data_IF_534131725587
#
_entry.id   IF_534131725587
#
_cell.length_a   1.000
_cell.length_b   1.000
_cell.length_c   1.000
_cell.angle_alpha   90.00
_cell.angle_beta   90.00
_cell.angle_gamma   90.00
#
_symmetry.space_group_name_H-M   'P 1'
#
loop_
_entity.id
_entity.type
_entity.pdbx_description
1 polymer ?
#
# COMPACT_ATOMS: atom_id res chain seq x y z
N UNK A 1 -10.45 -22.88 -7.38
CA UNK A 1 -9.52 -22.72 -7.87
C UNK A 1 -8.27 -21.72 -7.16
N UNK A 2 -7.27 -21.88 -6.43
CA UNK A 2 -6.67 -20.72 -5.87
C UNK A 2 -6.37 -19.31 -6.87
N UNK A 3 -6.74 -18.30 -6.26
CA UNK A 3 -6.45 -16.93 -7.08
C UNK A 3 -7.61 -16.71 -8.52
N UNK A 4 -8.61 -17.57 -8.66
CA UNK A 4 -10.04 -17.15 -9.58
C UNK A 4 -10.26 -15.57 -9.30
N UNK A 5 -10.52 -15.23 -8.25
CA UNK A 5 -11.34 -13.69 -7.05
C UNK A 5 -10.05 -13.08 -8.00
N UNK A 6 -8.83 -12.92 -8.73
CA UNK A 6 -8.29 -11.84 -8.92
C UNK A 6 -7.47 -12.71 -10.67
N UNK A 7 -8.41 -12.92 -11.04
CA UNK A 7 -8.56 -13.46 -12.77
C UNK A 7 -8.79 -12.39 -13.48
N UNK A 8 -10.00 -11.91 -13.13
CA UNK A 8 -10.72 -11.32 -13.88
C UNK A 8 -11.33 -10.19 -12.73
N UNK A 9 -10.46 -9.01 -12.54
CA UNK A 9 -10.66 -7.50 -12.16
C UNK A 9 -11.67 -6.58 -12.92
N UNK A 10 -12.05 -6.97 -13.78
CA UNK A 10 -12.93 -5.55 -14.93
C UNK A 10 -13.76 -4.69 -14.52
N UNK A 11 -14.31 -5.36 -13.55
CA UNK A 11 -15.75 -4.33 -12.78
C UNK A 11 -14.81 -3.43 -11.81
N UNK A 12 -13.26 -3.40 -11.50
CA UNK A 12 -12.54 -2.55 -10.99
C UNK A 12 -11.77 -1.37 -11.32
N UNK A 13 -12.03 -1.86 -12.58
CA UNK A 13 -11.08 -1.03 -13.71
C UNK A 13 -11.70 0.73 -13.80
N UNK A 14 -10.97 1.25 -12.94
CA UNK A 14 -10.89 3.01 -12.87
C UNK A 14 -10.73 3.37 -14.06
N UNK A 15 -10.15 3.54 -15.56
CA UNK A 15 -10.35 3.80 -16.35
C UNK A 15 -11.05 3.48 -17.27
N UNK A 16 -12.19 3.00 -17.23
CA UNK A 16 -13.85 2.87 -17.56
C UNK A 16 -14.90 4.11 -16.81
N UNK A 17 -14.03 4.85 -15.79
CA UNK A 17 -15.01 5.97 -15.21
C UNK A 17 -14.30 7.57 -15.62
N UNK A 18 -13.08 7.34 -16.76
CA UNK A 18 -12.13 8.32 -16.46
C UNK A 18 -13.20 9.55 -17.75
N UNK A 19 -13.02 10.54 -18.05
CA UNK A 19 -13.28 11.45 -18.79
C UNK A 19 -12.56 11.46 -19.70
N UNK A 20 -13.16 11.21 -21.41
CA UNK A 20 -12.38 11.35 -22.39
C UNK A 20 -11.64 12.33 -22.76
N UNK A 21 -12.30 13.67 -22.41
CA UNK A 21 -11.21 14.76 -22.65
C UNK A 21 -9.97 14.67 -22.00
N UNK A 22 -9.70 14.04 -20.74
CA UNK A 22 -8.62 14.06 -20.44
C UNK A 22 -7.42 13.09 -21.30
N UNK A 23 -7.80 12.52 -21.73
CA UNK A 23 -6.66 11.52 -22.92
C UNK A 23 -6.68 12.60 -23.95
N UNK A 24 -6.73 13.39 -24.33
CA UNK A 24 -6.47 14.05 -25.77
C UNK A 24 -5.49 15.19 -25.77
N UNK A 25 -4.39 15.50 -25.26
CA UNK A 25 -3.86 16.38 -24.97
C UNK A 25 -2.10 15.43 -24.71
N UNK A 26 -1.60 16.20 -25.53
CA UNK A 26 -0.01 15.68 -25.93
C UNK A 26 0.88 15.86 -24.41
N UNK A 27 1.64 14.54 -24.30
CA UNK A 27 2.38 14.90 -23.35
C UNK A 27 3.52 15.79 -23.28
N UNK A 28 3.52 16.51 -22.29
CA UNK A 28 4.91 17.40 -21.30
C UNK A 28 5.53 16.99 -21.40
N UNK A 29 7.05 17.86 -21.31
CA UNK A 29 8.06 17.85 -21.52
C UNK A 29 8.64 17.34 -20.07
N UNK A 30 7.81 16.50 -19.25
CA UNK A 30 8.39 16.16 -17.93
C UNK A 30 9.62 14.95 -18.10
N UNK A 31 8.89 14.14 -18.94
CA UNK A 31 9.61 12.46 -19.13
C UNK A 31 11.08 12.67 -19.00
N UNK A 32 11.97 13.47 -18.69
CA UNK A 32 13.26 13.66 -18.37
C UNK A 32 13.86 14.27 -17.57
N UNK A 33 13.10 14.66 -16.86
CA UNK A 33 13.24 15.31 -15.41
C UNK A 33 12.96 14.08 -14.31
N UNK A 34 14.32 14.26 -13.19
CA UNK A 34 14.89 13.44 -12.11
C UNK A 34 13.27 13.95 -10.92
N UNK A 35 12.58 12.35 -10.85
CA UNK A 35 11.67 11.82 -9.94
C UNK A 35 10.10 12.51 -10.54
N UNK A 36 10.07 13.05 -11.88
CA UNK A 36 8.95 13.18 -12.59
C UNK A 36 8.74 12.44 -13.72
N UNK A 37 10.17 11.32 -14.33
CA UNK A 37 10.24 10.62 -15.21
C UNK A 37 9.21 9.55 -14.81
N UNK A 38 8.81 8.44 -15.83
CA UNK A 38 8.23 7.81 -15.90
C UNK A 38 9.33 6.40 -14.95
N UNK A 39 9.23 5.04 -14.55
CA UNK A 39 10.26 4.21 -13.91
C UNK A 39 9.42 2.87 -14.27
N UNK A 40 10.04 1.86 -14.10
CA UNK A 40 9.84 0.59 -13.87
C UNK A 40 8.35 0.73 -12.74
N UNK A 41 7.39 -0.03 -12.88
CA UNK A 41 6.37 0.04 -12.14
C UNK A 41 5.34 1.00 -12.08
N UNK A 42 6.40 2.58 -12.29
CA UNK A 42 5.46 3.97 -12.20
C UNK A 42 5.30 4.05 -13.54
N UNK A 43 4.30 3.72 -14.01
CA UNK A 43 4.29 4.52 -15.74
C UNK A 43 3.63 6.02 -15.45
N UNK A 44 3.78 6.79 -15.14
CA UNK A 44 3.41 7.86 -14.91
C UNK A 44 3.28 8.84 -16.85
N UNK A 45 3.79 7.87 -17.19
CA UNK A 45 3.41 8.77 -18.56
C UNK A 45 2.25 7.60 -19.41
N UNK A 46 1.70 6.62 -18.92
CA UNK A 46 0.58 6.07 -19.68
C UNK A 46 -0.19 7.06 -19.92
N UNK A 47 -1.30 7.05 -20.82
CA UNK A 47 -2.32 7.96 -20.93
C UNK A 47 -3.62 7.72 -20.02
N UNK A 48 -3.94 6.65 -19.25
CA UNK A 48 -4.69 6.56 -18.10
C UNK A 48 -4.27 7.53 -17.05
N UNK A 49 -3.09 7.03 -16.62
CA UNK A 49 -2.41 7.66 -15.32
C UNK A 49 -2.79 9.53 -15.65
N UNK A 50 -2.71 9.64 -16.64
CA UNK A 50 -2.30 11.01 -17.01
C UNK A 50 -3.90 11.86 -16.94
N UNK A 51 -4.74 11.16 -17.41
CA UNK A 51 -6.14 11.59 -17.80
C UNK A 51 -6.29 11.66 -15.96
N UNK A 52 -6.02 10.86 -15.56
CA UNK A 52 -6.98 10.73 -13.91
C UNK A 52 -5.88 12.11 -13.13
N UNK A 53 -4.33 11.76 -13.40
CA UNK A 53 -4.23 13.36 -12.53
C UNK A 53 -4.68 14.48 -13.16
N UNK A 54 -5.05 14.80 -14.33
CA UNK A 54 -5.84 15.91 -15.09
C UNK A 54 -7.15 16.16 -14.54
N UNK A 55 -7.50 15.26 -14.36
CA UNK A 55 -8.50 15.14 -13.60
C UNK A 55 -8.63 15.39 -12.39
N UNK A 56 -7.92 15.34 -11.27
CA UNK A 56 -7.30 15.63 -10.00
C UNK A 56 -7.14 16.85 -10.21
N UNK A 57 -5.87 17.78 -11.24
CA UNK A 57 -5.48 18.87 -11.40
C UNK A 57 -6.56 19.84 -11.68
N UNK A 58 -7.42 19.53 -12.68
CA UNK A 58 -8.12 20.30 -13.17
C UNK A 58 -9.26 20.85 -12.03
N UNK A 59 -9.52 20.06 -10.70
CA UNK A 59 -10.37 20.53 -9.32
C UNK A 59 -9.65 21.20 -8.14
N UNK A 60 -8.25 20.79 -8.55
CA UNK A 60 -7.53 21.31 -7.27
C UNK A 60 -6.06 21.87 -7.47
N UNK A 61 -6.27 23.49 -6.79
CA UNK A 61 -5.55 24.36 -7.52
C UNK A 61 -4.05 23.92 -7.48
N UNK A 62 -3.67 24.11 -6.10
CA UNK A 62 -2.63 24.02 -5.12
C UNK A 62 -1.55 22.63 -5.31
N UNK A 63 -0.48 22.59 -5.35
CA UNK A 63 0.09 21.19 -5.25
C UNK A 63 -0.11 20.04 -4.07
N UNK A 64 -0.03 21.04 -2.95
CA UNK A 64 -1.13 20.50 -1.38
C UNK A 64 -2.32 19.78 -1.96
N UNK A 65 -3.19 20.61 -2.65
CA UNK A 65 -4.99 20.02 -2.61
C UNK A 65 -4.68 19.14 -3.80
N UNK A 66 -3.97 19.09 -4.90
CA UNK A 66 -3.94 17.48 -5.52
C UNK A 66 -2.70 16.57 -5.14
N UNK A 67 -2.07 16.85 -4.20
CA UNK A 67 -1.09 15.35 -3.80
C UNK A 67 -2.67 14.90 -2.54
N UNK A 68 -2.84 15.76 -1.89
CA UNK A 68 -3.93 15.15 -1.17
C UNK A 68 -5.83 14.43 -1.58
N UNK A 69 -5.64 14.88 -2.67
CA UNK A 69 -7.03 14.59 -3.47
C UNK A 69 -6.16 13.14 -4.33
N UNK A 70 -5.29 13.12 -4.90
CA UNK A 70 -4.56 11.71 -5.50
C UNK A 70 -4.39 10.96 -4.29
N UNK A 71 -3.59 11.13 -3.14
CA UNK A 71 -3.95 10.21 -1.76
C UNK A 71 -4.90 9.65 -1.49
N UNK A 72 -5.75 10.23 -1.51
CA UNK A 72 -7.29 9.91 -1.03
C UNK A 72 -7.80 9.16 -2.25
N UNK A 73 -7.53 9.34 -3.21
CA UNK A 73 -7.97 8.61 -4.22
C UNK A 73 -7.95 7.35 -4.75
N UNK A 74 -6.28 7.24 -4.35
CA UNK A 74 -6.07 5.50 -4.14
C UNK A 74 -5.98 5.23 -3.19
N UNK A 75 -6.42 5.82 -2.23
CA UNK A 75 -6.95 4.59 -0.60
C UNK A 75 -7.85 4.62 -0.54
N UNK A 76 -8.83 5.16 -1.52
CA UNK A 76 -10.09 4.73 -1.21
C UNK A 76 -11.16 4.75 -2.37
N UNK A 77 -10.12 4.52 -3.68
CA UNK A 77 -10.55 3.73 -5.13
C UNK A 77 -9.44 1.72 -5.37
N UNK A 78 -8.71 1.93 -4.36
CA UNK A 78 -7.77 0.67 -4.78
C UNK A 78 -7.42 0.00 -3.25
N UNK A 79 -7.57 -1.28 -3.28
CA UNK A 79 -7.23 -1.98 -2.35
C UNK A 79 -5.99 -3.08 -1.75
N UNK A 80 -5.63 -3.34 -0.84
CA UNK A 80 -4.98 -3.53 -0.56
C UNK A 80 -5.14 -4.97 -0.90
N UNK A 81 -4.61 -5.81 -2.10
CA UNK A 81 -4.65 -7.19 -2.62
C UNK A 81 -3.34 -7.97 -2.96
N UNK A 82 -2.89 -9.27 -1.85
CA UNK A 82 -1.76 -9.66 -2.68
C UNK A 82 -2.14 -10.63 -3.58
N UNK A 83 -1.37 -10.22 -4.37
CA UNK A 83 -0.75 -10.44 -5.64
C UNK A 83 0.25 -10.07 -6.23
N UNK A 84 0.80 -10.77 -7.48
CA UNK A 84 1.67 -10.26 -8.15
C UNK A 84 2.26 -9.08 -8.57
N UNK A 85 3.15 -7.84 -8.57
CA UNK A 85 3.39 -6.87 -8.53
C UNK A 85 3.15 -6.40 -9.87
N UNK A 86 2.37 -5.88 -10.25
CA UNK A 86 1.78 -5.06 -11.42
C UNK A 86 2.09 -3.75 -11.80
N UNK A 87 2.64 -3.09 -11.13
CA UNK A 87 2.51 -1.28 -11.43
C UNK A 87 1.57 -0.45 -11.20
N UNK A 88 1.74 0.39 -11.83
CA UNK A 88 1.08 1.89 -11.52
C UNK A 88 -0.40 1.48 -11.97
N UNK A 89 -0.26 1.39 -13.65
CA UNK A 89 -1.46 1.12 -14.78
C UNK A 89 -2.08 -0.23 -14.19
N UNK A 90 -1.37 -1.05 -13.97
CA UNK A 90 -2.16 -2.58 -13.62
C UNK A 90 -2.77 -2.30 -12.50
N UNK A 91 -2.04 -1.26 -11.25
CA UNK A 91 -3.49 -1.13 -10.12
C UNK A 91 -4.32 0.09 -10.29
N UNK A 92 -4.06 0.67 -11.42
CA UNK A 92 -5.29 1.89 -12.07
C UNK A 92 -6.32 0.59 -12.27
N UNK A 93 -6.31 -0.42 -12.95
CA UNK A 93 -6.97 -1.03 -14.00
C UNK A 93 -7.76 -2.40 -13.05
N UNK A 94 -7.26 -2.63 -11.87
CA UNK A 94 -7.76 -3.54 -11.64
C UNK A 94 -8.04 -3.51 -9.56
N UNK A 95 -8.83 -4.57 -8.79
CA UNK A 95 -9.33 -3.88 -7.60
C UNK A 95 -8.52 -3.32 -6.68
N UNK A 96 -6.93 -3.32 -7.02
CA UNK A 96 -5.81 -2.81 -6.61
C UNK A 96 -4.66 -3.59 -6.81
N UNK A 97 -3.69 -3.81 -5.41
CA UNK A 97 -2.28 -5.01 -5.49
C UNK A 97 -2.04 -4.30 -4.34
N UNK A 98 -0.75 -4.74 -3.95
CA UNK A 98 0.21 -4.87 -2.58
C UNK A 98 0.68 -3.40 -2.16
N UNK A 99 1.33 -3.16 -1.23
CA UNK A 99 1.49 -1.53 -1.02
C UNK A 99 2.24 -1.23 -2.11
N UNK A 100 3.62 -1.96 -2.64
CA UNK A 100 4.11 -1.81 -3.72
C UNK A 100 3.24 -0.88 -5.09
N UNK A 101 2.41 -1.44 -5.39
CA UNK A 101 1.46 -1.49 -6.55
C UNK A 101 0.83 -0.02 -5.76
N UNK A 102 0.42 0.33 -4.58
CA UNK A 102 -0.33 1.20 -4.20
C UNK A 102 0.48 2.52 -4.24
N UNK A 103 1.41 2.41 -3.75
CA UNK A 103 2.54 3.61 -4.04
C UNK A 103 3.15 4.07 -5.22
N UNK A 104 2.96 2.88 -6.15
CA UNK A 104 3.39 3.43 -7.52
C UNK A 104 2.51 4.09 -8.06
N UNK A 105 1.38 3.79 -8.03
CA UNK A 105 0.13 4.15 -8.38
C UNK A 105 -0.03 5.57 -8.31
N UNK A 106 0.40 5.62 -6.78
CA UNK A 106 0.31 7.90 -6.17
C UNK A 106 1.32 8.33 -6.54
N UNK A 107 2.25 7.73 -6.84
CA UNK A 107 3.67 8.27 -7.41
C UNK A 107 3.52 8.62 -8.85
N UNK A 108 3.22 7.67 -9.68
CA UNK A 108 2.81 7.68 -11.04
C UNK A 108 1.63 8.50 -11.33
N UNK A 109 0.53 8.92 -10.20
CA UNK A 109 -0.49 10.29 -10.83
C UNK A 109 0.34 11.55 -9.97
N UNK A 110 1.02 11.89 -8.97
CA UNK A 110 1.99 13.17 -8.62
C UNK A 110 2.38 13.40 -9.81
N UNK A 111 3.66 12.20 -10.23
CA UNK A 111 4.63 12.89 -11.58
C UNK A 111 3.77 13.36 -12.52
N UNK A 112 2.62 12.87 -13.14
CA UNK A 112 1.83 13.09 -14.53
C UNK A 112 1.50 14.30 -14.08
N UNK A 113 0.83 14.91 -12.79
CA UNK A 113 0.45 15.86 -12.41
C UNK A 113 1.65 17.23 -12.24
N UNK A 114 2.77 16.91 -12.62
CA UNK A 114 4.02 17.87 -12.04
C UNK A 114 4.71 17.85 -11.07
N UNK A 115 4.38 17.27 -9.98
CA UNK A 115 4.98 16.98 -8.73
C UNK A 115 5.75 16.30 -8.52
N UNK A 116 7.09 15.85 -8.18
CA UNK A 116 8.57 15.10 -8.13
C UNK A 116 8.08 14.43 -7.16
N UNK A 117 7.87 12.90 -7.16
CA UNK A 117 7.80 12.07 -6.21
C UNK A 117 8.08 10.95 -6.42
N UNK A 118 8.99 10.08 -5.24
CA UNK A 118 9.82 9.26 -5.01
C UNK A 118 9.38 8.19 -3.82
N UNK A 119 9.98 7.03 -4.15
CA UNK A 119 9.84 5.63 -2.87
C UNK A 119 10.69 6.02 -1.75
N UNK A 120 10.35 5.47 -0.39
CA UNK A 120 11.49 5.27 0.80
C UNK A 120 10.76 4.00 1.20
N UNK A 121 11.71 3.21 1.47
CA UNK A 121 11.85 1.63 2.22
C UNK A 121 12.13 1.83 3.21
N UNK A 122 11.69 1.09 4.28
CA UNK A 122 12.43 1.18 5.55
C UNK A 122 12.25 -0.18 6.67
N UNK A 123 12.80 -0.40 7.44
CA UNK A 123 12.67 -1.43 8.09
C UNK A 123 11.36 -1.02 9.11
N UNK A 124 10.32 -2.40 9.10
CA UNK A 124 8.64 -1.83 9.57
C UNK A 124 9.70 -3.17 11.25
N UNK A 125 8.60 -2.73 12.06
CA UNK A 125 7.90 -3.48 13.20
C UNK A 125 6.63 -3.85 12.86
N UNK A 126 5.73 -4.82 12.77
CA UNK A 126 4.37 -5.02 12.79
C UNK A 126 3.78 -4.98 14.03
N UNK A 127 2.88 -3.89 13.72
CA UNK A 127 1.88 -4.16 14.93
C UNK A 127 1.23 -5.64 15.65
N UNK A 128 0.80 -5.59 16.20
CA UNK A 128 0.32 -6.78 16.58
C UNK A 128 -1.06 -7.44 15.97
N UNK A 129 -1.93 -6.47 15.62
CA UNK A 129 -3.00 -6.84 14.56
C UNK A 129 -1.94 -7.57 12.94
N UNK A 130 -1.55 -6.39 12.83
CA UNK A 130 -0.87 -6.83 11.47
C UNK A 130 -0.06 -8.27 11.48
N UNK A 131 0.84 -8.37 12.74
CA UNK A 131 1.05 -9.59 12.69
C UNK A 131 0.41 -10.96 12.39
N UNK A 132 -0.87 -10.58 13.34
CA UNK A 132 -1.79 -11.47 13.08
C UNK A 132 -2.55 -11.75 12.22
N UNK A 133 -2.53 -10.52 11.10
CA UNK A 133 -3.01 -11.23 9.25
C UNK A 133 -2.44 -11.55 8.79
N UNK A 134 -0.82 -11.11 8.55
CA UNK A 134 0.15 -11.34 7.45
C UNK A 134 1.17 -12.65 8.23
N UNK A 135 1.19 -12.87 9.17
CA UNK A 135 2.44 -13.64 9.42
C UNK A 135 2.02 -14.95 10.32
N UNK A 136 1.35 -14.92 11.56
CA UNK A 136 0.86 -15.69 12.63
C UNK A 136 0.08 -16.80 10.78
N UNK A 137 -1.04 -16.62 10.59
CA UNK A 137 -1.76 -17.54 9.62
C UNK A 137 -0.74 -18.88 9.28
N UNK A 138 0.69 -18.56 8.70
CA UNK A 138 1.14 -19.57 7.63
C UNK A 138 2.76 -20.00 8.50
N UNK A 139 2.62 -21.05 8.29
CA UNK A 139 4.66 -21.47 9.14
C UNK A 139 5.41 -21.05 8.41
N UNK A 140 5.26 -21.39 7.15
CA UNK A 140 6.44 -20.87 6.61
C UNK A 140 6.92 -19.51 6.40
N UNK A 141 5.59 -18.15 6.35
CA UNK A 141 6.04 -17.28 6.13
C UNK A 141 6.07 -16.57 7.90
N UNK A 142 5.78 -17.38 8.66
CA UNK A 142 6.20 -16.92 10.24
C UNK A 142 7.97 -17.63 10.23
N UNK A 143 7.90 -18.79 9.69
CA UNK A 143 9.86 -18.99 9.91
C UNK A 143 10.57 -18.18 9.11
N UNK A 144 10.31 -17.40 7.49
CA UNK A 144 10.58 -16.70 6.56
C UNK A 144 10.82 -15.31 7.45
N UNK A 145 9.57 -14.63 8.32
CA UNK A 145 9.86 -13.49 8.88
C UNK A 145 10.73 -14.35 10.42
N UNK A 146 10.79 -14.99 11.18
CA UNK A 146 11.99 -15.29 11.74
C UNK A 146 13.43 -15.44 11.59
N UNK A 147 13.41 -16.20 10.25
CA UNK A 147 14.64 -15.99 9.46
C UNK A 147 15.60 -15.18 8.95
N UNK A 148 14.63 -14.00 7.87
CA UNK A 148 14.67 -13.41 6.98
C UNK A 148 14.07 -11.83 7.94
N UNK A 149 13.63 -11.65 8.89
CA UNK A 149 13.11 -10.60 9.56
C UNK A 149 13.12 -9.24 9.18
N UNK A 150 13.90 -8.89 8.48
CA UNK A 150 14.87 -7.78 7.46
C UNK A 150 13.96 -7.67 6.31
N UNK A 151 13.92 -8.67 5.56
CA UNK A 151 13.26 -8.36 3.89
C UNK A 151 11.63 -8.47 4.18
N UNK A 152 11.40 -9.51 4.95
CA UNK A 152 9.74 -9.31 4.78
C UNK A 152 9.01 -7.99 5.55
N UNK A 153 9.59 -7.08 6.64
CA UNK A 153 10.10 -5.90 7.04
C UNK A 153 10.21 -4.58 6.24
N UNK A 154 10.26 -4.93 4.96
CA UNK A 154 10.49 -3.74 3.80
C UNK A 154 9.16 -3.22 3.95
N UNK A 155 8.80 -2.06 4.70
CA UNK A 155 7.70 -1.54 3.84
C UNK A 155 7.76 0.36 3.29
N UNK A 156 7.09 0.60 2.30
CA UNK A 156 7.10 1.48 1.51
C UNK A 156 5.93 2.97 2.12
N UNK A 157 6.83 4.32 1.98
CA UNK A 157 5.95 4.92 1.72
C UNK A 157 6.34 6.00 0.49
N UNK A 158 5.22 6.76 -0.21
CA UNK A 158 5.73 7.90 -0.96
C UNK A 158 5.99 9.20 -0.63
N UNK A 159 7.39 9.73 -1.11
CA UNK A 159 7.85 10.83 -0.82
C UNK A 159 7.24 11.62 -2.07
N UNK A 160 6.15 12.87 -1.66
CA UNK A 160 5.78 13.79 -2.41
C UNK A 160 6.43 15.29 -2.35
N UNK A 161 6.76 15.86 -3.35
CA UNK A 161 7.64 16.97 -3.29
C UNK A 161 6.69 18.21 -3.38
N UNK A 162 6.27 19.47 -2.31
CA UNK A 162 5.38 20.22 -2.33
C UNK A 162 5.59 21.17 -1.46
N UNK A 163 5.45 22.52 -2.31
CA UNK A 163 6.82 23.69 -1.26
C UNK A 163 7.97 23.42 -1.18
N UNK A 164 9.02 22.51 -1.46
CA UNK A 164 10.22 22.15 -1.31
C UNK A 164 10.36 20.97 -0.43
N UNK A 165 9.55 20.94 0.24
CA UNK A 165 9.20 19.74 1.30
C UNK A 165 9.03 18.48 0.43
N UNK A 166 9.55 17.59 1.34
CA UNK A 166 9.14 15.90 1.07
C UNK A 166 7.73 15.57 2.22
N UNK A 167 6.45 15.25 1.58
CA UNK A 167 5.73 14.58 2.43
C UNK A 167 5.41 13.53 1.63
N UNK A 168 5.68 12.41 2.75
CA UNK A 168 5.41 11.15 2.90
C UNK A 168 3.68 10.65 3.20
N UNK A 169 3.67 9.91 2.24
CA UNK A 169 2.30 9.16 1.80
C UNK A 169 1.88 7.63 2.05
N UNK A 170 1.48 7.09 2.98
CA UNK A 170 1.01 5.61 2.51
C UNK A 170 -0.78 5.37 2.13
N UNK A 171 -1.14 5.08 1.20
CA UNK A 171 -2.42 4.69 0.77
C UNK A 171 -3.04 3.33 1.16
N UNK A 172 -2.01 2.66 1.33
CA UNK A 172 -2.37 1.20 1.06
C UNK A 172 -3.39 0.64 1.73
N UNK A 173 -4.03 1.24 3.12
CA UNK A 173 -4.81 1.06 3.86
C UNK A 173 -6.05 1.91 3.55
N UNK A 174 -7.30 1.21 3.19
CA UNK A 174 -8.35 1.84 3.06
C UNK A 174 -9.17 2.39 4.33
N UNK A 175 -10.08 3.44 4.08
CA UNK A 175 -10.40 3.76 4.96
C UNK A 175 -11.58 2.54 6.04
N UNK A 176 -11.91 1.95 5.51
CA UNK A 176 -13.09 1.00 6.02
C UNK A 176 -11.90 -0.72 6.31
N UNK A 177 -10.72 -0.50 5.66
CA UNK A 177 -10.17 -1.27 6.24
C UNK A 177 -9.17 -1.39 7.59
N UNK A 178 -8.58 0.13 7.77
CA UNK A 178 -8.20 0.75 9.04
C UNK A 178 -9.40 0.47 9.82
N UNK A 179 -10.59 0.53 10.27
CA UNK A 179 -12.05 1.14 10.78
C UNK A 179 -11.81 -0.66 11.15
N UNK A 180 -12.44 -1.61 10.10
CA UNK A 180 -12.44 -3.07 10.34
C UNK A 180 -11.27 -3.80 11.70
N UNK A 181 -10.22 -3.50 11.08
CA UNK A 181 -8.87 -3.44 11.89
C UNK A 181 -8.65 -2.91 13.11
N UNK A 182 -9.68 -1.88 13.56
CA UNK A 182 -9.58 -1.05 14.90
C UNK A 182 -8.38 -0.52 14.87
N UNK A 183 -7.76 -0.16 13.73
CA UNK A 183 -6.42 1.32 13.50
C UNK A 183 -6.72 2.38 13.31
N UNK A 184 -5.97 3.66 13.78
CA UNK A 184 -6.52 4.90 12.97
C UNK A 184 -6.66 4.99 11.47
N UNK A 185 -7.23 5.72 11.53
CA UNK A 185 -7.23 5.87 9.92
C UNK A 185 -5.76 6.47 9.01
N UNK A 186 -5.34 6.24 7.62
CA UNK A 186 -3.69 6.80 7.93
C UNK A 186 -3.51 8.04 7.17
N UNK A 187 -3.64 9.13 7.10
CA UNK A 187 -3.26 10.73 6.50
C UNK A 187 -2.22 10.75 5.56
N UNK A 188 -2.50 11.96 4.83
CA UNK A 188 -1.25 12.27 4.07
C UNK A 188 0.07 13.23 5.48
N UNK A 189 1.09 12.87 4.94
CA UNK A 189 1.81 12.89 6.07
C UNK A 189 2.29 12.78 7.73
N UNK A 190 1.37 11.81 7.81
CA UNK A 190 1.06 11.06 8.87
C UNK A 190 1.53 9.91 9.21
N UNK A 191 1.86 9.29 10.29
CA UNK A 191 2.65 8.08 10.74
C UNK A 191 1.17 7.10 10.51
N UNK A 192 1.26 6.08 9.84
CA UNK A 192 -0.42 5.22 10.03
C UNK A 192 0.22 4.33 10.97
N UNK A 193 -1.26 4.12 11.51
CA UNK A 193 -1.44 3.09 13.30
C UNK A 193 -0.90 1.90 12.85
N UNK A 194 -0.84 1.54 11.92
CA UNK A 194 -0.90 -0.31 11.93
C UNK A 194 1.08 -0.73 11.98
N UNK A 195 2.02 0.42 12.14
CA UNK A 195 3.51 0.11 12.60
C UNK A 195 3.93 1.03 13.06
N UNK A 196 4.98 0.64 13.72
CA UNK A 196 5.73 1.82 14.54
C UNK A 196 7.55 1.55 13.68
N UNK A 197 7.56 3.07 13.19
CA UNK A 197 8.88 2.35 12.78
C UNK A 197 10.38 2.25 13.57
N UNK A 198 11.03 1.43 13.00
CA UNK A 198 12.47 0.88 14.11
C UNK A 198 13.04 2.06 13.45
N UNK A 199 13.64 2.69 14.48
CA UNK A 199 14.28 4.16 14.45
C UNK A 199 15.81 3.84 14.10
N UNK A 200 16.75 3.20 14.19
CA UNK A 200 17.85 2.67 13.74
C UNK A 200 17.79 1.72 11.99
N UNK A 201 16.48 1.88 11.23
CA UNK A 201 16.80 1.65 10.05
C UNK A 201 17.23 2.16 9.00
N UNK A 202 17.93 2.02 8.78
CA UNK A 202 18.36 2.66 7.10
C UNK A 202 17.47 3.29 5.76
N UNK A 203 16.48 3.93 5.99
CA UNK A 203 15.52 4.63 5.04
C UNK A 203 16.57 4.37 3.36
N UNK A 204 15.62 3.95 3.01
CA UNK A 204 16.56 3.73 1.34
C UNK A 204 15.59 4.60 0.12
N UNK A 205 16.10 5.56 -0.34
CA UNK A 205 14.58 6.56 -1.31
C UNK A 205 15.61 5.92 -2.79
N UNK A 206 14.78 6.01 -3.40
CA UNK A 206 14.94 5.76 -5.28
C UNK A 206 13.76 6.20 -6.03
N UNK A 207 14.10 6.13 -7.51
CA UNK A 207 13.10 6.49 -8.22
C UNK A 207 12.14 5.58 -8.83
N UNK A 208 12.96 4.47 -8.87
CA UNK A 208 12.04 2.88 -9.73
C UNK A 208 12.87 2.02 -9.14
N UNK A 209 12.58 0.83 -8.96
CA UNK A 209 12.88 -0.48 -8.94
C UNK A 209 13.48 -1.15 -9.96
N UNK A 210 14.47 -2.01 -9.29
CA UNK A 210 15.23 -2.27 -10.47
C UNK A 210 14.66 -3.62 -11.65
N UNK A 211 15.04 -4.29 -12.66
CA UNK A 211 14.62 -4.54 -13.52
C UNK A 211 14.42 -6.19 -13.23
N UNK A 212 15.09 -6.59 -12.37
CA UNK A 212 14.89 -8.12 -11.91
C UNK A 212 14.13 -8.17 -10.58
N UNK A 213 13.13 -7.33 -10.17
CA UNK A 213 12.50 -6.94 -8.91
C UNK A 213 11.61 -7.84 -8.99
N UNK A 214 10.92 -7.96 -10.19
CA UNK A 214 9.64 -8.98 -10.14
C UNK A 214 10.15 -10.21 -10.46
N UNK A 215 10.97 -10.38 -10.76
CA UNK A 215 11.27 -12.30 -11.25
C UNK A 215 12.03 -12.72 -9.51
N UNK A 216 12.54 -11.73 -8.65
CA UNK A 216 12.41 -12.49 -7.56
C UNK A 216 11.23 -12.35 -6.57
N UNK A 217 10.28 -11.75 -6.98
CA UNK A 217 9.01 -11.58 -6.11
C UNK A 217 7.97 -13.14 -6.37
N UNK A 218 8.12 -12.78 -7.46
CA UNK A 218 6.75 -13.90 -8.31
C UNK A 218 7.04 -15.49 -7.97
N UNK A 219 8.16 -15.98 -7.56
CA UNK A 219 7.77 -17.61 -7.49
C UNK A 219 7.26 -18.01 -5.89
N UNK A 220 8.00 -17.05 -4.69
CA UNK A 220 7.52 -17.07 -3.25
C UNK A 220 5.48 -16.80 -3.59
N UNK A 221 5.61 -15.83 -4.01
CA UNK A 221 3.77 -15.61 -4.22
C UNK A 221 3.31 -16.97 -4.38
N UNK A 222 3.67 -17.84 -5.30
CA UNK A 222 3.07 -18.73 -6.55
C UNK A 222 3.34 -20.16 -5.19
N UNK A 223 4.32 -20.46 -4.38
CA UNK A 223 4.38 -21.22 -3.21
C UNK A 223 3.63 -21.32 -2.54
N UNK A 224 3.00 -19.75 -2.05
CA UNK A 224 2.31 -19.72 -0.88
C UNK A 224 0.71 -19.25 -1.47
N UNK A 225 0.22 -19.36 -2.59
CA UNK A 225 -1.04 -19.14 -3.60
C UNK A 225 -2.24 -19.48 -2.24
N UNK A 226 -2.58 -20.18 -1.46
CA UNK A 226 -3.46 -20.54 -0.42
C UNK A 226 -3.47 -19.68 0.03
N UNK A 227 -2.22 -19.57 1.21
CA UNK A 227 -2.04 -18.37 1.75
C UNK A 227 -2.77 -17.02 1.32
N UNK A 228 -2.35 -16.84 0.50
CA UNK A 228 -2.38 -15.57 -0.37
C UNK A 228 -4.15 -15.15 -0.52
N UNK A 229 -4.53 -16.42 -0.78
CA UNK A 229 -6.54 -16.38 -1.08
C UNK A 229 -7.02 -16.01 0.59
N UNK A 230 -6.17 -16.62 1.70
CA UNK A 230 -6.75 -16.74 3.31
C UNK A 230 -6.91 -15.30 3.31
N UNK A 231 -5.33 -14.43 3.17
CA UNK A 231 -4.92 -13.33 3.56
C UNK A 231 -5.92 -12.40 2.96
N UNK A 232 -6.10 -12.60 1.51
CA UNK A 232 -7.33 -11.54 0.60
C UNK A 232 -8.31 -11.88 1.18
N UNK A 233 -9.26 -13.34 1.48
CA UNK A 233 -10.45 -13.36 2.35
C UNK A 233 -10.50 -12.24 3.63
N UNK A 234 -9.53 -12.81 4.47
CA UNK A 234 -9.19 -12.00 5.75
C UNK A 234 -9.63 -9.86 5.40
N UNK A 235 -8.85 -9.86 4.50
CA UNK A 235 -8.45 -8.47 4.35
C UNK A 235 -10.23 -7.91 3.66
N UNK A 236 -10.76 -8.83 3.15
CA UNK A 236 -12.32 -8.17 2.97
C UNK A 236 -13.13 -8.39 3.35
N UNK A 237 -13.11 -9.86 4.47
CA UNK A 237 -14.02 -9.64 5.57
C UNK A 237 -13.61 -8.01 6.70
N UNK A 238 -12.73 -8.06 6.93
CA UNK A 238 -11.87 -6.41 7.71
C UNK A 238 -12.87 -5.66 7.14
N UNK A 239 -12.48 -5.07 5.63
CA UNK A 239 -12.74 -4.05 4.96
C UNK A 239 -14.41 -4.49 5.04
N UNK A 240 -15.60 -5.14 5.24
CA UNK A 240 -16.44 -5.25 4.99
C UNK A 240 -17.20 -4.94 6.91
N UNK A 241 -16.68 -5.44 7.40
CA UNK A 241 -16.90 -4.77 8.95
C UNK A 241 -16.20 -3.77 9.09
N UNK A 242 -15.67 -2.84 8.30
CA UNK A 242 -15.33 -1.43 8.74
C UNK A 242 -16.50 -0.42 7.52
N UNK A 243 -16.82 -1.01 7.14
CA UNK A 243 -17.90 -0.31 6.44
C UNK A 243 -19.74 -0.07 7.06
N UNK A 244 -19.52 -1.10 7.76
CA UNK A 244 -20.22 -1.26 8.64
C UNK A 244 -20.72 -0.10 9.91
N UNK A 245 -18.92 -0.40 10.41
CA UNK A 245 -19.02 0.91 11.21
C UNK A 245 -19.24 2.17 10.75
N UNK A 246 -18.90 2.24 9.42
CA UNK A 246 -18.63 3.75 9.28
C UNK A 246 -20.34 4.48 8.01
N UNK A 247 -21.12 3.14 8.47
CA UNK A 247 -22.15 3.44 8.77
C UNK A 247 -22.89 4.28 9.47
N UNK A 248 -22.54 4.21 10.17
CA UNK A 248 -23.27 4.51 12.13
C UNK A 248 -22.11 5.53 12.36
N UNK A 249 -21.18 6.07 11.91
CA UNK A 249 -19.98 7.33 12.41
C UNK A 249 -19.63 7.61 11.22
N UNK A 250 -19.40 8.81 11.61
CA UNK A 250 -18.25 9.76 10.78
C UNK A 250 -16.85 9.27 10.85
N UNK A 251 -15.70 9.37 9.85
CA UNK A 251 -14.61 9.26 9.67
C UNK A 251 -13.66 9.84 10.43
N UNK A 252 -14.17 11.19 10.65
CA UNK A 252 -13.83 11.80 11.88
C UNK A 252 -14.01 11.58 13.22
N UNK A 253 -14.92 11.34 13.75
CA UNK A 253 -15.84 10.84 15.12
C UNK A 253 -14.39 9.49 15.04
N UNK A 254 -14.38 8.61 14.22
CA UNK A 254 -14.15 7.22 14.58
C UNK A 254 -12.46 7.59 15.02
N UNK A 255 -11.83 8.35 14.20
CA UNK A 255 -10.66 9.21 14.28
C UNK A 255 -10.19 9.54 15.64
N UNK A 256 -10.88 10.60 15.67
CA UNK A 256 -10.96 11.08 17.18
C UNK A 256 -11.17 10.29 18.45
N UNK A 257 -11.89 9.48 18.18
CA UNK A 257 -11.61 8.10 19.20
C UNK A 257 -10.93 7.13 19.26
N UNK A 258 -10.02 6.90 18.58
CA UNK A 258 -9.24 5.75 18.25
C UNK A 258 -8.22 6.39 18.63
N UNK A 259 -7.45 7.64 18.01
CA UNK A 259 -6.27 8.35 18.07
C UNK A 259 -6.10 8.78 19.53
N UNK A 260 -7.14 8.74 20.83
CA UNK A 260 -6.68 8.71 22.00
C UNK A 260 -6.77 7.64 22.74
N UNK A 261 -7.42 6.87 22.20
CA UNK A 261 -7.11 5.76 22.76
C UNK A 261 -6.14 4.53 22.28
N UNK A 262 -5.21 4.62 20.90
CA UNK A 262 -4.37 3.41 20.07
C UNK A 262 -3.28 3.64 20.81
N UNK A 263 -2.83 2.72 21.16
CA UNK A 263 -1.13 2.50 21.97
C UNK A 263 -1.05 1.21 20.88
N UNK A 264 -0.06 1.64 19.76
CA UNK A 264 0.62 -0.07 18.71
C UNK A 264 1.17 -0.77 19.97
N UNK A 265 0.81 -1.65 19.82
CA UNK A 265 1.78 -3.13 20.68
C UNK A 265 3.06 -3.94 19.24
N UNK A 266 3.70 -3.47 19.84
CA UNK A 266 4.84 -4.08 19.22
C UNK A 266 5.12 -5.48 19.67
N UNK A 267 5.01 -6.47 19.21
CA UNK A 267 5.71 -7.83 20.03
C UNK A 267 7.14 -7.60 20.20
N UNK A 268 7.64 -7.82 21.39
CA UNK A 268 8.89 -7.41 21.72
C UNK A 268 10.02 -8.56 21.46
N UNK A 269 10.96 -8.82 21.67
CA UNK A 269 12.03 -9.48 21.08
C UNK A 269 11.43 -10.90 21.86
N UNK A 270 11.74 -10.65 22.96
CA UNK A 270 11.14 -11.63 24.56
C UNK A 270 9.79 -12.23 24.15
N UNK A 271 8.58 -11.51 23.85
CA UNK A 271 7.92 -12.51 23.45
C UNK A 271 7.70 -12.77 21.86
N UNK A 272 8.17 -12.68 21.09
CA UNK A 272 8.89 -13.06 19.30
C UNK A 272 9.37 -14.50 20.07
N UNK A 273 10.53 -14.50 21.02
CA UNK A 273 11.39 -15.27 21.25
C UNK A 273 10.16 -16.30 22.25
N UNK A 274 9.44 -16.04 22.75
CA UNK A 274 8.82 -17.09 23.53
C UNK A 274 8.19 -17.95 22.88
N UNK A 275 7.31 -17.32 21.84
CA UNK A 275 6.88 -18.14 21.12
C UNK A 275 7.47 -18.92 20.15
N UNK A 276 8.53 -18.90 19.63
CA UNK A 276 9.71 -19.92 19.08
C UNK A 276 9.59 -20.97 19.85
N UNK A 277 9.89 -20.79 21.09
CA UNK A 277 10.13 -21.58 21.97
C UNK A 277 9.09 -22.82 21.95
N UNK A 278 7.91 -21.94 22.69
CA UNK A 278 6.87 -22.76 22.51
C UNK A 278 6.39 -23.76 21.13
N UNK A 279 6.81 -23.08 20.08
CA UNK A 279 6.34 -23.63 18.21
C UNK A 279 7.18 -24.98 18.57
N UNK A 280 8.84 -24.77 18.91
CA UNK A 280 9.36 -26.11 19.00
C UNK A 280 9.23 -27.11 19.74
N UNK A 281 8.38 -27.07 20.67
CA UNK A 281 8.43 -27.52 21.61
C UNK A 281 7.45 -28.81 20.88
N UNK A 282 6.12 -27.78 20.39
CA UNK A 282 4.69 -28.61 19.60
C UNK A 282 5.51 -29.23 18.21
N UNK A 283 6.16 -28.46 17.65
CA UNK A 283 6.80 -29.31 16.40
C UNK A 283 7.91 -30.56 16.42
N UNK A 284 8.48 -30.73 17.87
CA UNK A 284 9.16 -31.98 18.34
C UNK A 284 8.02 -32.77 18.64
N UNK A 285 7.21 -32.80 18.98
CA UNK A 285 6.16 -33.68 19.45
C UNK A 285 5.72 -35.04 18.05
N UNK A 286 5.60 -34.45 16.79
CA UNK A 286 5.03 -35.34 15.78
C UNK A 286 6.42 -36.24 15.50
#
# INVERSE_FOLDING_TARGET
>A
LPWVHIEDESEFDSTKKLNKKFFQIKPGSLENKKYLRPTRFCESNAPEIRALARELREKNKSDEEFVQAAFNWVKNNKYLVFKPIGGALQTLKTKGGVCLDQLSLLIAIARAGGVPARYRLYGLAPTQELYNLMVAPDPIIRETYEALGFLDAMHGEAELRVNEKWIHGDPTFSDELSVGMGIPISELGGEPGWRVRVTKSADIRFEGFPILFRRLMTPLLLILRNTVDEINKALDEFREKGRRILETMSVEEYNRKKKKTFKPVVPSVSEVKAFREEMKKNLGRC
#
